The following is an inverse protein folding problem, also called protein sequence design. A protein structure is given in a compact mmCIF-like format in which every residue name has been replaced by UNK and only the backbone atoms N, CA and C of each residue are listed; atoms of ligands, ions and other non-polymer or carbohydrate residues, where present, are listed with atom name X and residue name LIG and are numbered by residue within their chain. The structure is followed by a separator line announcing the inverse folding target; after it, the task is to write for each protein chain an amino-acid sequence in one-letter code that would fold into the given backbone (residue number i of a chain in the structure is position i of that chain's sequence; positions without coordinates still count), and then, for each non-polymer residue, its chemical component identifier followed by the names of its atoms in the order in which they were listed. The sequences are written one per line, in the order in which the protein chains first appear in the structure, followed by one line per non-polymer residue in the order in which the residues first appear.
data_IF_415310821954
#
_entry.id   IF_415310821954
#
_cell.length_a   1.000
_cell.length_b   1.000
_cell.length_c   1.000
_cell.angle_alpha   90.00
_cell.angle_beta   90.00
_cell.angle_gamma   90.00
#
_symmetry.space_group_name_H-M   'P 1'
#
loop_
_entity.id
_entity.type
_entity.pdbx_description
1 polymer ?
#
# COMPACT_ATOMS: atom_id res chain seq x y z
N UNK A 1 -6.33 -12.33 -11.17
CA UNK A 1 -4.77 -11.43 -10.88
C UNK A 1 -4.35 -10.71 -10.11
N UNK A 2 -3.26 -10.07 -9.71
CA UNK A 2 -3.05 -9.54 -9.16
C UNK A 2 -2.05 -8.10 -10.07
N UNK A 3 -2.92 -6.46 -10.11
CA UNK A 3 -2.34 -5.91 -10.52
C UNK A 3 -1.69 -5.06 -10.13
N UNK A 4 -0.30 -5.14 -10.27
CA UNK A 4 0.90 -4.14 -9.40
C UNK A 4 1.02 -3.12 -10.69
N UNK A 5 1.09 -1.81 -9.66
CA UNK A 5 1.11 -0.33 -10.85
C UNK A 5 2.69 0.38 -10.30
N UNK A 6 3.01 0.09 -11.05
CA UNK A 6 4.72 0.76 -10.76
C UNK A 6 4.98 1.67 -11.47
N UNK A 7 5.16 2.86 -9.92
CA UNK A 7 5.41 3.76 -9.89
C UNK A 7 7.47 4.49 -10.10
N UNK A 8 7.83 3.11 -11.46
CA UNK A 8 9.15 3.92 -11.52
C UNK A 8 10.14 3.72 -10.10
N UNK A 9 9.69 2.67 -9.53
CA UNK A 9 10.81 2.44 -8.29
C UNK A 9 11.52 1.27 -7.53
N UNK A 10 12.50 1.09 -7.40
CA UNK A 10 13.69 0.44 -7.60
C UNK A 10 13.57 -0.40 -7.16
N UNK A 11 12.53 -0.89 -5.86
CA UNK A 11 12.09 -1.79 -4.80
C UNK A 11 10.56 -2.40 -5.86
N UNK A 12 10.27 -2.03 -6.38
CA UNK A 12 9.17 -2.60 -7.37
C UNK A 12 9.02 -3.98 -7.56
N UNK A 13 10.43 -4.48 -7.82
CA UNK A 13 10.85 -5.97 -8.14
C UNK A 13 10.93 -6.42 -7.07
N UNK A 14 11.11 -6.16 -5.61
CA UNK A 14 11.51 -6.70 -4.24
C UNK A 14 9.85 -7.00 -4.00
N UNK A 15 8.99 -6.20 -4.17
CA UNK A 15 7.11 -6.74 -3.64
C UNK A 15 7.16 -7.69 -4.54
N UNK A 16 7.66 -7.92 -5.87
CA UNK A 16 7.00 -8.65 -6.85
C UNK A 16 7.62 -10.17 -6.39
N UNK A 17 8.89 -9.89 -6.13
CA UNK A 17 9.84 -11.34 -5.74
C UNK A 17 9.04 -11.85 -4.55
N UNK A 18 8.63 -11.10 -3.70
CA UNK A 18 7.88 -11.65 -2.35
C UNK A 18 6.66 -12.04 -2.77
N UNK A 19 5.94 -11.60 -3.42
CA UNK A 19 4.62 -11.77 -3.97
C UNK A 19 4.73 -13.59 -4.73
N UNK A 20 5.70 -13.75 -5.20
CA UNK A 20 6.21 -14.82 -6.19
C UNK A 20 6.78 -15.90 -4.84
N UNK A 21 7.29 -15.17 -3.94
CA UNK A 21 7.22 -16.85 -2.82
C UNK A 21 6.20 -16.76 -1.80
N UNK A 22 5.18 -16.12 -2.07
CA UNK A 22 3.88 -16.41 -1.53
C UNK A 22 3.27 -17.19 -2.38
N UNK A 23 3.26 -17.35 -3.68
CA UNK A 23 2.53 -17.98 -4.61
C UNK A 23 1.66 -19.00 -4.29
N UNK A 24 2.66 -19.98 -3.75
CA UNK A 24 2.69 -21.13 -3.86
C UNK A 24 1.54 -21.63 -2.52
N UNK A 25 1.25 -20.30 -1.60
CA UNK A 25 0.06 -20.48 -0.60
C UNK A 25 -0.97 -19.52 -0.77
N UNK A 26 -1.01 -18.44 -1.66
CA UNK A 26 -1.87 -17.33 -2.02
C UNK A 26 -1.71 -17.41 -3.90
N UNK A 27 -2.67 -18.47 -4.59
CA UNK A 27 -2.67 -18.53 -5.34
C UNK A 27 -2.78 -17.10 -6.37
N UNK A 28 -3.40 -16.25 -5.81
CA UNK A 28 -3.66 -14.46 -6.59
C UNK A 28 -2.75 -14.05 -6.79
N UNK A 29 -1.41 -14.19 -5.99
CA UNK A 29 0.52 -14.04 -5.86
C UNK A 29 1.01 -14.79 -7.83
N UNK A 30 0.94 -15.82 -7.95
CA UNK A 30 0.72 -16.51 -9.22
C UNK A 30 0.74 -15.70 -10.24
N UNK A 31 -0.56 -15.24 -10.76
CA UNK A 31 -0.99 -14.45 -11.40
C UNK A 31 -0.88 -12.94 -11.76
N UNK A 32 0.55 -12.72 -11.61
CA UNK A 32 0.61 -11.17 -11.32
C UNK A 32 1.36 -10.21 -12.62
N UNK A 33 0.85 -9.48 -12.84
CA UNK A 33 0.59 -8.24 -13.81
C UNK A 33 1.62 -6.82 -13.23
N UNK A 34 2.20 -6.19 -13.78
CA UNK A 34 3.17 -5.58 -13.27
C UNK A 34 2.90 -4.54 -14.79
N UNK A 35 2.59 -3.27 -14.46
CA UNK A 35 2.72 -2.15 -15.45
C UNK A 35 2.46 -0.75 -14.88
N UNK A 36 3.27 -0.20 -15.49
CA UNK A 36 3.46 1.27 -14.97
C UNK A 36 2.67 2.18 -15.10
N UNK A 37 2.82 3.02 -13.99
CA UNK A 37 1.31 4.22 -13.88
C UNK A 37 1.04 5.33 -14.84
N UNK A 38 1.94 4.83 -16.24
CA UNK A 38 1.50 5.54 -17.77
C UNK A 38 0.96 4.94 -18.20
N UNK A 39 1.22 3.27 -17.89
CA UNK A 39 1.18 2.30 -19.19
C UNK A 39 -0.62 1.77 -19.50
N UNK A 40 -1.35 2.29 -18.98
CA UNK A 40 -2.90 1.78 -18.72
C UNK A 40 -3.81 2.66 -17.91
N UNK A 41 -4.74 3.48 -18.79
CA UNK A 41 -5.96 4.69 -18.12
C UNK A 41 -6.67 3.37 -17.45
N UNK A 42 -7.19 4.03 -16.61
CA UNK A 42 -8.50 3.40 -15.82
C UNK A 42 -9.24 2.79 -16.47
N UNK A 43 -10.27 2.81 -17.35
CA UNK A 43 -10.75 2.02 -18.35
C UNK A 43 -10.02 0.44 -18.65
N UNK A 44 -8.51 0.85 -19.27
CA UNK A 44 -8.54 -0.49 -19.63
C UNK A 44 -8.03 -1.78 -18.31
N UNK A 45 -7.64 -0.49 -17.13
CA UNK A 45 -7.30 -1.53 -16.10
C UNK A 45 -8.78 -1.79 -15.65
N UNK A 46 -9.99 -1.31 -15.31
CA UNK A 46 -10.89 -1.84 -15.84
C UNK A 46 -11.28 -3.04 -16.50
N UNK A 47 -11.35 -3.07 -17.69
CA UNK A 47 -11.13 -4.04 -18.34
C UNK A 47 -10.30 -5.50 -18.06
N UNK A 48 -9.08 -5.02 -17.86
CA UNK A 48 -8.45 -6.16 -17.35
C UNK A 48 -8.76 -7.37 -16.14
N UNK A 49 -10.12 -6.32 -15.26
CA UNK A 49 -10.65 -6.85 -14.26
C UNK A 49 -9.76 -7.81 -12.96
N UNK A 50 -8.66 -7.05 -12.65
CA UNK A 50 -7.60 -7.26 -11.20
C UNK A 50 -8.45 -7.53 -10.44
N UNK A 51 -8.20 -8.75 -9.41
CA UNK A 51 -9.00 -9.42 -8.21
C UNK A 51 -8.33 -8.32 -7.32
N UNK A 52 -6.72 -7.65 -7.73
CA UNK A 52 -6.08 -6.98 -6.74
C UNK A 52 -5.46 -6.11 -7.16
N UNK A 53 -5.45 -4.91 -6.15
CA UNK A 53 -4.64 -3.85 -6.61
C UNK A 53 -3.33 -3.56 -5.80
N UNK A 54 -1.83 -3.56 -6.09
CA UNK A 54 -0.71 -2.89 -5.56
C UNK A 54 -0.06 -1.94 -6.23
N UNK A 55 -0.24 -0.54 -5.34
CA UNK A 55 0.40 0.78 -5.53
C UNK A 55 1.72 0.53 -5.46
N UNK A 56 2.78 0.30 -6.20
CA UNK A 56 4.32 0.40 -5.12
C UNK A 56 4.58 1.75 -4.74
N UNK A 57 5.81 1.64 -4.19
CA UNK A 57 6.61 2.95 -4.31
C UNK A 57 6.87 3.99 -5.09
N UNK A 58 7.60 5.21 -5.07
CA UNK A 58 8.00 5.63 -5.98
C UNK A 58 8.54 6.75 -5.66
N UNK A 59 9.57 7.33 -6.34
CA UNK A 59 10.28 8.87 -6.24
C UNK A 59 9.04 9.91 -6.37
N UNK A 60 9.02 11.09 -5.42
CA UNK A 60 8.24 12.14 -6.07
C UNK A 60 6.92 12.00 -5.10
N UNK A 61 6.42 13.32 -5.73
CA UNK A 61 4.89 13.76 -5.06
C UNK A 61 3.61 12.66 -5.88
N UNK A 62 2.69 12.29 -5.17
CA UNK A 62 1.49 11.82 -5.39
C UNK A 62 0.49 12.58 -6.42
N UNK A 63 1.09 13.74 -6.77
CA UNK A 63 0.11 14.76 -8.26
C UNK A 63 1.04 13.96 -8.99
N UNK A 64 2.00 13.63 -9.25
CA UNK A 64 3.08 12.99 -10.09
C UNK A 64 2.76 11.44 -10.50
N UNK A 65 1.80 10.58 -9.77
CA UNK A 65 1.71 9.23 -9.86
C UNK A 65 0.89 8.27 -10.93
N UNK A 66 0.88 8.99 -12.10
CA UNK A 66 0.03 8.58 -13.06
C UNK A 66 -1.44 8.41 -12.87
N UNK A 67 -1.72 6.89 -13.03
CA UNK A 67 -3.28 6.47 -13.25
C UNK A 67 -3.75 6.12 -11.58
N UNK A 68 -2.54 6.32 -10.50
CA UNK A 68 -2.65 5.93 -9.59
C UNK A 68 -4.49 6.38 -8.63
N UNK A 69 -4.37 7.91 -8.34
CA UNK A 69 -5.33 8.60 -8.07
C UNK A 69 -6.71 8.50 -8.74
N UNK A 70 -6.88 8.10 -9.58
CA UNK A 70 -8.14 7.75 -10.72
C UNK A 70 -8.35 6.21 -10.62
N UNK A 71 -7.47 5.56 -10.13
CA UNK A 71 -7.50 4.05 -10.02
C UNK A 71 -8.13 3.99 -8.37
N UNK A 72 -7.36 4.63 -7.57
CA UNK A 72 -7.79 4.58 -5.88
C UNK A 72 -9.58 5.19 -5.71
N UNK A 73 -9.95 6.15 -6.40
CA UNK A 73 -11.32 6.80 -6.56
C UNK A 73 -12.00 6.17 -7.24
N UNK A 74 -11.68 5.65 -8.39
CA UNK A 74 -12.78 4.82 -9.19
C UNK A 74 -12.62 2.90 -9.45
N UNK A 75 -11.42 2.52 -8.72
CA UNK A 75 -11.86 0.73 -8.68
C UNK A 75 -11.39 0.86 -7.48
N UNK A 76 -10.65 1.01 -6.42
CA UNK A 76 -10.25 0.77 -5.40
C UNK A 76 -11.73 0.51 -4.22
N UNK A 77 -12.79 1.15 -4.29
CA UNK A 77 -13.75 1.15 -3.63
C UNK A 77 -14.39 -0.30 -3.43
N UNK A 78 -14.28 -1.20 -4.60
CA UNK A 78 -14.66 -2.18 -5.18
C UNK A 78 -13.56 -3.62 -5.58
N UNK A 79 -12.06 -3.21 -5.38
CA UNK A 79 -11.27 -3.90 -5.61
C UNK A 79 -10.49 -3.63 -4.78
N UNK A 80 -9.93 -5.08 -4.07
CA UNK A 80 -8.81 -5.09 -2.86
C UNK A 80 -7.81 -4.29 -3.33
N UNK A 81 -7.47 -3.19 -2.46
CA UNK A 81 -5.84 -2.63 -2.66
C UNK A 81 -4.74 -2.15 -1.57
N UNK A 82 -4.24 -2.65 -1.85
CA UNK A 82 -2.56 -1.78 -1.23
C UNK A 82 -1.49 -0.80 -1.78
N UNK A 83 -1.48 0.43 -1.09
CA UNK A 83 -0.41 1.28 -1.51
C UNK A 83 0.40 1.31 -0.35
N UNK A 84 1.88 1.46 -1.33
CA UNK A 84 2.82 1.38 -0.35
C UNK A 84 4.09 2.46 -0.54
N UNK A 85 4.30 3.20 0.96
CA UNK A 85 4.92 4.54 0.34
C UNK A 85 4.26 5.19 -0.52
N UNK A 86 4.91 5.47 -1.86
CA UNK A 86 3.75 6.66 -2.86
C UNK A 86 2.51 6.39 -2.58
N UNK A 87 2.45 4.96 -3.38
CA UNK A 87 1.00 4.40 -2.78
C UNK A 87 -0.08 4.80 -1.80
N UNK A 88 0.64 4.88 -0.54
CA UNK A 88 0.11 5.26 0.73
C UNK A 88 -0.08 6.96 0.67
N UNK A 89 0.95 7.61 0.45
CA UNK A 89 0.56 9.40 0.24
C UNK A 89 -0.92 9.56 -0.69
N UNK A 90 -0.58 8.79 -1.97
CA UNK A 90 -1.43 9.07 -3.13
C UNK A 90 -3.23 8.23 -2.18
N UNK A 91 -2.76 7.13 -1.70
CA UNK A 91 -4.13 7.20 -0.97
C UNK A 91 -5.23 8.14 0.11
N UNK A 92 -3.82 8.82 0.60
CA UNK A 92 -4.19 9.75 1.70
C UNK A 92 -5.11 11.15 0.85
N UNK A 93 -4.02 11.37 -0.48
CA UNK A 93 -4.09 12.21 -1.49
C UNK A 93 -5.79 12.45 -1.99
N UNK A 94 -6.12 11.07 -2.55
CA UNK A 94 -7.31 10.85 -3.13
C UNK A 94 -8.53 11.13 -2.02
N UNK A 95 -8.83 10.69 -1.23
CA UNK A 95 -9.64 11.40 -0.67
C UNK A 95 -9.59 12.71 0.64
N UNK A 96 -8.58 13.09 -0.16
CA UNK A 96 -8.40 14.91 0.73
C UNK A 96 -7.40 14.78 1.81
N UNK A 97 -7.05 14.32 1.73
CA UNK A 97 -5.93 14.68 3.14
C UNK A 97 -4.52 15.33 2.31
N UNK A 98 -3.55 16.08 2.79
CA UNK A 98 -2.61 16.26 2.70
C UNK A 98 -1.52 15.20 2.61
N UNK A 99 -0.74 15.24 1.59
CA UNK A 99 1.06 14.85 1.79
C UNK A 99 2.09 16.12 1.91
N UNK A 100 2.26 16.25 3.16
CA UNK A 100 3.36 16.90 3.36
C UNK A 100 5.03 16.33 3.72
N UNK A 101 5.91 17.23 3.87
CA UNK A 101 7.04 16.75 4.66
C UNK A 101 7.35 16.34 5.77
N UNK A 102 8.34 15.45 5.64
CA UNK A 102 8.31 14.59 6.88
C UNK A 102 9.58 15.64 7.46
N UNK A 103 9.26 15.68 9.03
CA UNK A 103 10.39 16.44 10.00
C UNK A 103 11.79 15.68 9.66
N UNK A 104 11.80 14.49 9.58
CA UNK A 104 13.10 14.11 9.34
C UNK A 104 13.32 13.39 7.98
N UNK A 105 14.22 13.54 7.13
CA UNK A 105 14.70 12.68 5.95
C UNK A 105 14.57 11.07 6.96
N UNK A 106 14.18 10.05 6.14
CA UNK A 106 14.64 9.00 6.17
C UNK A 106 14.79 8.40 4.89
N UNK A 107 16.34 7.61 5.00
CA UNK A 107 16.85 7.08 3.64
C UNK A 107 17.47 5.38 3.78
N UNK A 108 16.48 4.36 4.34
CA UNK A 108 17.20 2.87 4.68
C UNK A 108 17.43 3.01 6.40
N UNK A 109 16.57 3.60 7.31
CA UNK A 109 16.41 3.42 8.93
C UNK A 109 15.41 2.98 8.69
N UNK A 110 15.02 2.03 10.09
CA UNK A 110 14.41 1.25 10.65
C UNK A 110 13.55 2.08 11.89
N UNK A 111 12.23 2.07 11.95
CA UNK A 111 12.03 2.63 13.16
C UNK A 111 10.59 1.71 13.69
N UNK A 112 10.59 1.67 14.83
CA UNK A 112 9.42 0.69 15.70
C UNK A 112 7.89 1.47 15.14
N UNK A 113 7.02 0.60 14.36
CA UNK A 113 6.02 1.08 14.00
C UNK A 113 4.53 0.51 15.34
N UNK A 114 4.21 1.24 15.50
CA UNK A 114 2.78 0.77 16.14
C UNK A 114 1.67 1.05 15.46
N UNK A 115 1.03 -0.15 15.92
CA UNK A 115 -0.39 -0.59 14.94
C UNK A 115 -1.47 -0.93 16.09
N UNK A 116 -2.43 -0.93 14.89
CA UNK A 116 -4.15 -1.86 15.77
C UNK A 116 -4.28 -3.08 15.57
N UNK A 117 -3.23 -4.08 14.83
CA UNK A 117 -2.84 -5.63 14.48
C UNK A 117 -4.40 -5.87 14.31
N UNK A 118 -4.99 -5.00 13.27
CA UNK A 118 -6.22 -5.03 12.06
C UNK A 118 -5.34 -5.03 10.98
N UNK A 119 -6.13 -5.65 9.98
CA UNK A 119 -5.98 -5.68 8.60
C UNK A 119 -4.95 -6.32 8.01
N UNK A 120 -4.25 -5.71 7.40
CA UNK A 120 -3.07 -6.02 6.88
C UNK A 120 -1.49 -6.29 8.35
N UNK A 121 -1.86 -5.79 9.53
CA UNK A 121 -1.18 -5.70 10.24
C UNK A 121 -1.42 -6.90 11.81
N UNK A 122 -2.55 -7.69 10.54
CA UNK A 122 -2.75 -8.91 11.94
C UNK A 122 -2.07 -9.86 11.93
N UNK A 123 -1.90 -10.05 13.13
CA UNK A 123 -0.79 -10.72 14.12
C UNK A 123 0.81 -10.90 13.55
N UNK A 124 1.43 -9.56 13.14
CA UNK A 124 2.56 -9.59 13.44
C UNK A 124 3.00 -8.57 14.52
N UNK A 125 4.24 -8.55 15.02
CA UNK A 125 4.99 -7.86 16.17
C UNK A 125 4.60 -6.58 16.42
N UNK A 126 4.48 -6.22 17.59
CA UNK A 126 4.05 -5.00 18.14
C UNK A 126 5.25 -4.37 19.25
N UNK A 127 5.99 -3.33 18.85
CA UNK A 127 6.08 -2.91 17.76
C UNK A 127 6.76 -3.42 16.14
N UNK A 128 6.34 -3.13 15.34
CA UNK A 128 6.67 -3.69 14.14
C UNK A 128 8.13 -2.43 13.91
N UNK A 129 9.19 -3.85 13.80
CA UNK A 129 10.27 -2.86 12.94
C UNK A 129 10.49 -2.99 11.55
N UNK A 130 10.51 -1.49 10.91
CA UNK A 130 9.89 -1.36 9.49
C UNK A 130 10.98 -0.40 8.92
N UNK A 131 11.33 -0.64 7.57
CA UNK A 131 12.11 0.14 6.81
C UNK A 131 11.33 1.36 5.98
N UNK A 132 11.98 2.74 6.56
CA UNK A 132 11.74 3.64 5.74
C UNK A 132 12.73 4.70 4.43
N UNK A 133 12.24 5.01 3.92
CA UNK A 133 12.72 5.51 2.72
C UNK A 133 12.18 7.04 1.94
N UNK A 134 11.32 7.77 2.84
CA UNK A 134 10.69 8.23 2.53
C UNK A 134 10.97 10.19 3.14
N UNK A 135 10.69 11.04 2.31
CA UNK A 135 10.67 12.86 2.73
C UNK A 135 9.60 13.19 2.64
N UNK A 136 8.35 12.78 2.40
CA UNK A 136 7.11 12.73 2.38
C UNK A 136 6.02 12.31 2.93
N UNK A 137 4.84 12.69 3.98
CA UNK A 137 3.96 11.92 5.03
C UNK A 137 2.97 12.23 4.53
N UNK A 138 1.94 11.64 4.55
CA UNK A 138 0.55 11.98 5.31
C UNK A 138 0.67 12.50 6.28
N UNK A 139 -0.40 14.24 6.40
CA UNK A 139 -0.60 14.74 7.24
C UNK A 139 -1.80 14.41 8.28
N UNK A 140 -1.35 13.68 9.47
CA UNK A 140 -2.87 13.49 10.35
C UNK A 140 -3.94 14.25 10.68
N UNK A 141 -3.14 15.54 10.71
CA UNK A 141 -4.43 16.41 10.62
C UNK A 141 -5.45 17.28 9.57
N UNK A 142 -4.78 16.57 8.66
CA UNK A 142 -6.03 16.87 7.33
C UNK A 142 -6.66 15.63 7.16
N UNK A 143 -6.54 14.57 7.26
CA UNK A 143 -6.67 13.10 6.98
C UNK A 143 -8.20 13.29 7.30
N UNK A 144 -9.43 13.10 6.23
CA UNK A 144 -10.60 12.85 6.24
C UNK A 144 -11.32 12.37 7.29
N UNK A 145 -12.15 11.79 7.46
CA UNK A 145 -13.27 10.99 8.14
C UNK A 145 -13.42 9.78 7.84
N UNK A 146 -13.31 9.72 6.38
CA UNK A 146 -13.99 8.60 5.74
C UNK A 146 -12.24 7.65 5.70
N UNK A 147 -10.80 8.10 6.16
CA UNK A 147 -9.56 7.53 6.46
C UNK A 147 -9.22 7.32 7.50
N UNK A 148 -8.88 6.40 7.90
CA UNK A 148 -8.49 5.33 9.76
C UNK A 148 -6.92 5.56 9.46
N UNK A 149 -6.18 5.93 10.36
CA UNK A 149 -5.44 5.51 10.86
C UNK A 149 -5.04 4.36 11.79
N UNK A 150 -4.32 3.43 11.20
CA UNK A 150 -4.05 1.78 11.58
C UNK A 150 -2.25 1.64 11.96
N UNK A 151 -1.52 2.88 11.83
CA UNK A 151 -0.53 2.33 12.25
C UNK A 151 0.49 3.93 12.38
N UNK A 152 1.28 4.09 13.26
CA UNK A 152 1.65 5.28 13.20
C UNK A 152 3.24 5.07 14.34
N UNK A 153 3.64 6.07 14.03
CA UNK A 153 5.28 6.20 15.18
C UNK A 153 5.01 7.20 16.46
N UNK A 154 5.59 7.04 17.56
CA UNK A 154 5.70 7.62 18.60
C UNK A 154 5.31 9.37 18.50
N UNK A 155 5.87 9.66 17.67
CA UNK A 155 5.81 10.77 17.19
C UNK A 155 4.45 11.27 16.58
N UNK A 156 3.76 10.50 16.40
CA UNK A 156 2.86 10.20 15.55
C UNK A 156 2.24 10.33 13.77
N UNK A 157 3.40 10.33 13.64
CA UNK A 157 3.83 10.38 12.07
C UNK A 157 2.99 8.86 11.54
N UNK A 158 1.92 9.18 10.84
CA UNK A 158 1.35 8.45 9.95
C UNK A 158 2.56 7.30 9.10
N UNK A 159 1.74 5.62 9.57
CA UNK A 159 2.47 4.46 9.21
C UNK A 159 1.54 4.01 8.30
N UNK A 160 -0.04 3.53 8.09
CA UNK A 160 -1.03 2.92 7.98
C UNK A 160 -1.79 3.58 7.74
N UNK A 161 -2.84 3.27 6.96
CA UNK A 161 -4.40 3.96 6.95
C UNK A 161 -5.38 3.51 6.45
N UNK A 162 -6.73 2.86 6.47
CA UNK A 162 -7.58 2.23 6.05
C UNK A 162 -8.66 3.11 5.35
N UNK A 163 -9.57 2.71 4.17
CA UNK A 163 -10.78 3.45 4.29
C UNK A 163 -12.27 2.61 5.23
N UNK A 164 -12.94 3.59 6.06
CA UNK A 164 -13.76 3.33 6.77
C UNK A 164 -14.80 2.50 6.18
N UNK A 165 -15.44 2.73 5.16
CA UNK A 165 -16.32 2.01 4.34
C UNK A 165 -16.10 1.17 3.14
N UNK A 166 -14.44 0.79 3.48
CA UNK A 166 -13.91 -0.06 1.95
C UNK A 166 -12.63 -0.19 3.16
N UNK A 167 -12.87 -1.43 3.74
CA UNK A 167 -11.66 -1.72 4.53
C UNK A 167 -10.92 -2.96 3.72
N UNK A 168 -10.68 -3.03 2.79
CA UNK A 168 -10.29 -3.67 1.51
C UNK A 168 -9.26 -2.65 1.26
N UNK A 169 -9.66 -1.60 1.52
CA UNK A 169 -8.36 -0.30 0.66
C UNK A 169 -7.46 0.21 1.87
N UNK A 170 -6.07 -0.20 1.80
CA UNK A 170 -5.19 0.13 2.81
C UNK A 170 -4.01 0.99 1.89
N UNK A 171 -3.49 0.97 3.15
CA UNK A 171 -2.00 1.90 2.92
C UNK A 171 -1.13 1.77 3.87
N UNK A 172 0.42 1.59 3.50
CA UNK A 172 1.50 1.44 4.57
C UNK A 172 3.00 2.73 4.17
N UNK A 173 2.95 3.28 5.24
CA UNK A 173 4.01 3.95 4.63
C UNK A 173 5.70 4.03 4.47
N UNK A 174 5.92 2.62 4.92
CA UNK A 174 6.99 2.28 5.08
C UNK A 174 7.15 0.66 3.78
N UNK A 175 8.39 0.23 3.52
CA UNK A 175 8.65 -0.67 2.91
C UNK A 175 8.47 -2.47 3.12
N UNK A 176 7.42 -2.68 3.24
CA UNK A 176 7.82 -4.53 3.58
C UNK A 176 8.44 -5.61 2.99
N UNK A 177 8.68 -4.94 1.87
CA UNK A 177 10.19 -5.89 0.93
C UNK A 177 11.09 -5.50 1.11
N UNK A 178 11.44 -4.73 1.65
CA UNK A 178 12.91 -4.26 2.94
C UNK A 178 13.43 -5.48 3.39
N UNK A 179 14.87 -5.89 3.46
CA UNK A 179 15.40 -6.56 4.25
C UNK A 179 15.44 -6.64 5.66
N UNK A 180 14.98 -5.35 6.25
CA UNK A 180 15.49 -4.44 7.46
C UNK A 180 13.86 -4.47 7.86
N UNK A 181 12.61 -4.87 7.24
CA UNK A 181 11.35 -4.84 8.07
C UNK A 181 10.83 -6.18 8.40
N UNK A 182 10.64 -6.33 9.57
CA UNK A 182 10.39 -7.50 10.30
C UNK A 182 9.14 -8.06 9.79
N UNK A 183 8.49 -9.01 9.26
CA UNK A 183 7.42 -9.42 8.94
C UNK A 183 6.53 -8.96 8.02
N UNK A 184 7.59 -8.82 7.00
CA UNK A 184 7.29 -8.05 5.70
C UNK A 184 6.31 -8.98 4.69
N UNK A 185 6.57 -10.90 4.82
CA UNK A 185 5.85 -11.59 3.76
C UNK A 185 4.62 -11.34 4.74
N UNK A 186 4.49 -11.32 6.31
CA UNK A 186 3.32 -11.99 6.53
C UNK A 186 2.33 -10.53 6.40
N UNK A 187 2.35 -9.48 6.54
CA UNK A 187 1.83 -8.12 6.18
C UNK A 187 1.76 -8.16 4.65
N UNK A 188 1.93 -8.68 3.38
CA UNK A 188 1.54 -9.12 2.01
C UNK A 188 0.79 -10.18 2.08
N UNK A 189 0.78 -11.14 2.83
CA UNK A 189 0.18 -12.30 3.03
C UNK A 189 -1.20 -11.85 3.59
N UNK A 190 -1.58 -11.38 4.68
CA UNK A 190 -2.60 -10.62 4.87
C UNK A 190 -3.05 -10.05 3.84
N UNK A 191 -2.52 -9.22 3.64
CA UNK A 191 -3.12 -8.65 2.05
C UNK A 191 -4.30 -9.48 0.81
N UNK A 192 -2.91 -10.64 0.55
CA UNK A 192 -3.43 -11.40 -0.39
C UNK A 192 -4.61 -12.07 0.15
N UNK A 193 -4.56 -12.72 1.55
CA UNK A 193 -5.88 -13.45 2.09
C UNK A 193 -7.00 -12.42 2.10
N UNK A 194 -6.63 -10.90 2.68
CA UNK A 194 -8.13 -10.40 2.28
C UNK A 194 -8.54 -9.87 0.73
N UNK A 195 -7.74 -10.14 -0.02
CA UNK A 195 -8.09 -9.99 -1.48
C UNK A 195 -9.12 -11.09 -1.81
N UNK A 196 -8.49 -12.35 -1.78
CA UNK A 196 -8.68 -13.68 -1.87
C UNK A 196 -10.56 -14.33 -1.24
N UNK A 197 -10.41 -13.52 0.08
CA UNK A 197 -11.57 -13.78 0.57
C UNK A 197 -13.02 -13.15 0.28
N UNK A 198 -12.45 -11.86 -0.32
CA UNK A 198 -13.71 -11.23 -1.26
C UNK A 198 -13.77 -12.29 -2.94
N UNK A 199 -12.93 -12.63 -3.43
CA UNK A 199 -12.72 -13.12 -4.19
C UNK A 199 -14.30 -14.90 -4.08
N UNK A 200 -13.93 -15.31 -3.01
CA UNK A 200 -15.29 -16.74 -2.75
C UNK A 200 -16.70 -16.23 -2.05
N UNK A 201 -16.31 -14.76 -2.04
CA UNK A 201 -17.89 -14.15 -1.79
C UNK A 201 -18.53 -13.49 -2.48
N UNK A 202 -18.18 -13.29 -3.89
CA UNK A 202 -18.46 -13.09 -5.24
C UNK A 202 -19.16 -14.11 -5.96
#
# INVERSE_FOLDING_TARGET
MLLVIDNYDSFTFNLVQYFGELAAQHPLAEDLRVERNDALNVAQIRDLSPDAILLSPGPGDPDQAGVCLSVLKELSPSIPTLGVCLGHQALAQAYGGKVVRASELMHGKTSPVLHRGEGVFAGLPQPLTATRYHSLIADRSSLPDCLEVTAWLEDNTVMGLRHREHPHLQGVQFHPESVLTEAGHNLLANFLRLAEGRIQHC
#
